data_IF_880594263999
#
_entry.id   IF_880594263999
#
_cell.length_a   1.000
_cell.length_b   1.000
_cell.length_c   1.000
_cell.angle_alpha   90.00
_cell.angle_beta   90.00
_cell.angle_gamma   90.00
#
_symmetry.space_group_name_H-M   'P 1'
#
loop_
_entity.id
_entity.type
_entity.pdbx_description
1 polymer ?
#
# COMPACT_ATOMS: atom_id res chain seq x y z
N UNK A 1 -20.38 -10.93 42.03
CA UNK A 1 -20.61 -11.35 40.89
C UNK A 1 -20.09 -10.53 40.06
N UNK A 2 -19.55 -10.89 38.76
CA UNK A 2 -18.60 -9.98 38.08
C UNK A 2 -19.16 -10.48 36.25
N UNK A 3 -18.89 -9.16 35.23
CA UNK A 3 -19.74 -9.91 33.80
C UNK A 3 -17.56 -9.84 33.69
N UNK A 4 -17.19 -11.14 32.50
CA UNK A 4 -16.00 -11.02 32.03
C UNK A 4 -15.99 -11.16 30.83
N UNK A 5 -15.59 -10.08 29.72
CA UNK A 5 -15.94 -10.63 28.51
C UNK A 5 -14.01 -10.47 27.72
N UNK A 6 -13.79 -11.09 26.99
CA UNK A 6 -12.28 -11.54 26.92
C UNK A 6 -12.28 -11.81 25.62
N UNK A 7 -11.16 -11.73 24.64
CA UNK A 7 -10.43 -12.38 23.87
C UNK A 7 -9.86 -13.94 23.88
N UNK A 8 -10.56 -15.19 23.61
CA UNK A 8 -10.09 -16.39 24.21
C UNK A 8 -10.31 -17.54 23.10
N UNK A 9 -8.94 -18.00 22.46
CA UNK A 9 -9.11 -18.82 21.46
C UNK A 9 -9.43 -18.38 19.95
N UNK A 10 -8.99 -16.83 20.07
CA UNK A 10 -9.69 -15.92 18.67
C UNK A 10 -10.78 -15.64 18.57
N UNK A 11 -12.07 -16.14 19.99
CA UNK A 11 -13.53 -15.46 19.54
C UNK A 11 -13.27 -14.63 20.86
N UNK A 12 -14.68 -13.31 20.70
CA UNK A 12 -15.40 -12.90 21.99
C UNK A 12 -15.54 -13.97 22.83
N UNK A 13 -15.34 -13.92 23.85
CA UNK A 13 -16.88 -14.96 25.15
C UNK A 13 -16.36 -14.64 26.33
N UNK A 14 -17.89 -13.92 26.14
CA UNK A 14 -18.51 -13.25 27.30
C UNK A 14 -19.18 -14.19 28.44
N UNK A 15 -19.21 -13.71 29.80
CA UNK A 15 -19.72 -14.94 30.85
C UNK A 15 -20.12 -14.14 31.96
N UNK A 16 -20.64 -14.67 32.83
CA UNK A 16 -21.33 -13.81 33.99
C UNK A 16 -20.40 -14.99 35.23
N UNK A 17 -19.34 -14.42 35.82
CA UNK A 17 -18.79 -15.39 36.99
C UNK A 17 -18.92 -15.08 38.90
N UNK A 18 -19.44 -16.04 39.10
CA UNK A 18 -19.51 -15.95 40.76
C UNK A 18 -18.19 -16.35 41.61
N UNK A 19 -17.83 -15.29 42.65
CA UNK A 19 -16.21 -15.66 42.95
C UNK A 19 -16.56 -15.49 44.64
N UNK A 20 -15.90 -16.68 45.26
CA UNK A 20 -15.40 -16.20 46.62
C UNK A 20 -13.76 -16.07 46.64
N UNK A 21 -12.95 -14.45 47.17
CA UNK A 21 -11.88 -14.07 46.99
C UNK A 21 -11.38 -14.50 45.27
N UNK A 22 -10.28 -15.20 45.14
CA UNK A 22 -9.45 -15.70 43.76
C UNK A 22 -10.70 -16.90 43.22
N UNK A 23 -11.28 -17.64 43.92
CA UNK A 23 -12.57 -18.76 43.54
C UNK A 23 -13.04 -18.45 42.75
N UNK A 24 -13.35 -19.32 41.54
CA UNK A 24 -14.87 -19.07 40.93
C UNK A 24 -15.71 -19.78 41.38
N UNK A 25 -16.78 -19.62 41.62
CA UNK A 25 -18.37 -20.92 42.33
C UNK A 25 -18.87 -20.82 40.86
N UNK A 26 -19.56 -20.00 40.48
CA UNK A 26 -19.88 -20.22 39.10
C UNK A 26 -19.72 -19.56 37.96
N UNK A 27 -19.88 -20.30 36.97
CA UNK A 27 -20.33 -19.85 35.33
C UNK A 27 -20.89 -19.35 34.46
N UNK A 28 -21.14 -18.74 34.05
CA UNK A 28 -22.91 -18.58 32.83
C UNK A 28 -22.10 -17.96 31.89
N UNK A 29 -22.60 -18.32 30.71
CA UNK A 29 -22.56 -17.25 29.26
C UNK A 29 -23.97 -16.10 29.88
N UNK A 30 -22.83 -14.72 29.18
CA UNK A 30 -23.72 -13.77 29.35
C UNK A 30 -24.50 -13.27 27.86
N UNK A 31 -25.63 -13.04 27.77
CA UNK A 31 -26.31 -12.81 26.59
C UNK A 31 -25.78 -11.51 25.70
N UNK A 32 -26.28 -10.68 26.61
CA UNK A 32 -26.22 -9.12 26.75
C UNK A 32 -25.05 -8.36 27.29
N UNK A 33 -23.84 -8.64 26.99
CA UNK A 33 -22.43 -7.91 27.72
C UNK A 33 -22.60 -6.64 27.67
N UNK A 34 -21.64 -6.24 28.55
CA UNK A 34 -21.29 -4.51 28.12
C UNK A 34 -20.96 -3.97 27.31
N UNK A 35 -21.26 -3.56 26.28
CA UNK A 35 -20.48 -2.37 24.76
C UNK A 35 -19.00 -2.28 25.16
N UNK A 36 -19.49 -1.81 26.12
CA UNK A 36 -17.94 -1.38 26.39
C UNK A 36 -16.59 -2.59 26.79
N UNK A 37 -16.91 -3.74 27.00
CA UNK A 37 -16.06 -4.78 27.81
C UNK A 37 -15.97 -5.76 26.48
N UNK A 38 -17.08 -5.91 25.58
CA UNK A 38 -16.97 -6.34 24.17
C UNK A 38 -15.90 -5.62 22.82
N UNK A 39 -16.30 -3.88 23.41
CA UNK A 39 -15.39 -3.43 22.40
C UNK A 39 -13.44 -3.68 23.02
N UNK A 40 -13.70 -4.03 24.45
CA UNK A 40 -12.44 -3.72 25.24
C UNK A 40 -11.53 -5.55 24.14
N UNK A 41 -12.48 -6.21 24.37
CA UNK A 41 -11.73 -8.03 23.71
C UNK A 41 -11.77 -7.53 22.27
N UNK A 42 -12.45 -7.11 21.91
CA UNK A 42 -11.96 -7.21 20.34
C UNK A 42 -11.05 -6.01 20.23
N UNK A 43 -10.44 -5.10 20.69
CA UNK A 43 -9.12 -4.28 20.83
C UNK A 43 -7.92 -5.32 20.79
N UNK A 44 -7.99 -6.14 22.08
CA UNK A 44 -7.34 -7.32 22.43
C UNK A 44 -6.87 -7.89 21.61
N UNK A 45 -8.29 -8.63 21.08
CA UNK A 45 -7.75 -9.16 19.89
C UNK A 45 -7.40 -9.25 18.51
N UNK A 46 -7.06 -7.61 18.47
CA UNK A 46 -6.44 -6.96 17.56
C UNK A 46 -5.08 -6.89 17.87
N UNK A 47 -4.91 -6.47 18.81
CA UNK A 47 -3.54 -6.18 19.72
C UNK A 47 -2.63 -7.22 19.37
N UNK A 48 -3.20 -8.75 19.41
CA UNK A 48 -3.19 -10.26 20.08
C UNK A 48 -2.67 -11.08 18.49
N UNK A 49 -3.91 -10.78 17.86
CA UNK A 49 -3.61 -11.44 16.24
C UNK A 49 -3.07 -10.29 14.48
N UNK A 50 -3.46 -9.44 15.33
CA UNK A 50 -2.74 -8.24 14.59
C UNK A 50 -4.31 -7.31 13.60
N UNK A 51 -3.66 -6.70 12.54
CA UNK A 51 -4.60 -5.98 11.56
C UNK A 51 -5.31 -7.20 10.65
N UNK A 52 -4.57 -8.14 10.37
CA UNK A 52 -5.05 -9.41 9.60
C UNK A 52 -6.32 -9.93 10.19
N UNK A 53 -7.04 -9.50 11.06
CA UNK A 53 -8.48 -9.91 11.66
C UNK A 53 -9.19 -9.02 10.87
N UNK A 54 -8.88 -7.47 10.00
CA UNK A 54 -9.51 -6.72 9.26
C UNK A 54 -9.61 -7.00 8.14
N UNK A 55 -10.88 -6.41 6.99
CA UNK A 55 -10.64 -6.28 5.48
C UNK A 55 -9.76 -5.55 5.17
N UNK A 56 -8.59 -6.33 4.31
CA UNK A 56 -7.81 -5.48 3.62
C UNK A 56 -8.15 -6.23 2.17
N UNK A 57 -8.72 -4.72 1.27
CA UNK A 57 -8.30 -4.86 -0.39
C UNK A 57 -7.39 -4.62 -0.61
N UNK A 58 -6.90 -5.10 -2.44
CA UNK A 58 -5.92 -4.65 -2.83
C UNK A 58 -5.60 -2.66 -2.72
N UNK A 59 -6.74 -2.35 -2.65
CA UNK A 59 -6.57 -0.94 -2.93
C UNK A 59 -6.34 -0.20 -1.15
N UNK A 60 -6.99 -0.91 -0.58
CA UNK A 60 -7.11 -0.77 0.97
C UNK A 60 -5.03 -0.75 1.62
N UNK A 61 -4.72 -1.78 0.74
CA UNK A 61 -3.03 -2.22 1.05
C UNK A 61 -2.12 -1.17 0.58
N UNK A 62 -2.79 -0.55 -1.06
CA UNK A 62 -2.35 0.56 -1.63
C UNK A 62 -2.24 1.75 -1.14
N UNK A 63 -3.54 2.12 -0.07
CA UNK A 63 -3.97 3.54 0.53
C UNK A 63 -2.12 3.57 1.41
N UNK A 64 -2.82 2.69 2.42
CA UNK A 64 -1.83 1.96 3.63
C UNK A 64 -0.09 2.61 3.04
N UNK A 65 0.45 2.04 1.87
CA UNK A 65 1.79 2.01 1.24
C UNK A 65 2.10 3.31 0.88
N UNK A 66 1.39 4.08 0.08
CA UNK A 66 1.28 5.47 -0.42
C UNK A 66 1.31 6.12 1.41
N UNK A 67 0.51 6.55 2.45
CA UNK A 67 0.51 6.93 3.35
C UNK A 67 2.03 6.72 4.31
N UNK A 68 2.56 5.67 4.28
CA UNK A 68 3.61 4.95 4.64
C UNK A 68 4.55 5.69 4.40
N UNK A 69 4.42 5.40 2.60
CA UNK A 69 5.55 6.81 2.26
C UNK A 69 5.60 8.33 2.39
N UNK A 70 4.74 8.51 2.47
CA UNK A 70 4.43 9.93 2.76
C UNK A 70 4.93 10.74 4.74
N UNK A 71 4.42 10.05 5.22
CA UNK A 71 4.90 9.69 6.58
C UNK A 71 6.16 9.58 6.73
N UNK A 72 6.56 8.78 5.54
CA UNK A 72 8.32 8.18 5.97
C UNK A 72 9.05 9.55 5.02
N UNK A 73 8.54 9.86 4.26
CA UNK A 73 9.63 10.69 3.50
C UNK A 73 9.72 12.53 3.76
N UNK A 74 7.74 13.23 4.34
CA UNK A 74 7.53 13.92 4.59
C UNK A 74 7.31 14.66 6.01
N UNK A 75 7.07 13.38 6.48
CA UNK A 75 7.03 13.06 8.18
C UNK A 75 5.34 14.03 8.66
N UNK A 76 4.95 14.55 9.43
CA UNK A 76 3.76 15.19 9.84
C UNK A 76 3.22 15.86 8.86
N UNK A 77 2.00 16.18 8.34
CA UNK A 77 0.83 15.71 9.48
C UNK A 77 0.72 14.46 8.79
N UNK A 78 1.56 13.79 7.82
CA UNK A 78 0.97 12.36 7.50
C UNK A 78 1.16 11.52 8.24
N UNK A 79 -0.07 10.45 8.61
CA UNK A 79 -0.18 9.34 9.76
C UNK A 79 0.69 8.17 9.47
N UNK A 80 1.20 7.97 10.99
CA UNK A 80 2.10 6.60 10.78
C UNK A 80 1.07 5.81 10.86
N UNK A 81 1.40 4.65 9.68
CA UNK A 81 0.04 3.76 9.36
C UNK A 81 0.78 2.10 9.83
N UNK A 82 1.76 2.16 10.16
CA UNK A 82 2.58 0.90 10.88
C UNK A 82 1.75 0.12 11.50
N UNK A 83 1.80 -0.86 11.94
CA UNK A 83 0.85 -1.80 12.93
C UNK A 83 0.87 -1.74 13.68
N UNK A 84 1.87 -1.20 14.67
CA UNK A 84 2.34 -0.36 15.71
C UNK A 84 1.18 0.03 16.09
N UNK A 85 1.13 1.38 15.74
CA UNK A 85 0.50 3.20 15.41
C UNK A 85 -0.73 2.57 15.03
N UNK A 86 -1.31 1.85 14.66
CA UNK A 86 -2.77 1.45 14.13
C UNK A 86 -3.27 0.87 15.45
N UNK A 87 -2.69 -0.16 15.70
CA UNK A 87 -3.10 -0.87 17.04
C UNK A 87 -3.48 -0.68 18.43
N UNK A 88 -2.36 0.98 18.25
CA UNK A 88 -2.36 1.87 19.31
C UNK A 88 -3.39 2.70 19.46
N UNK A 89 -3.98 3.53 18.26
CA UNK A 89 -4.94 4.08 18.46
C UNK A 89 -5.99 3.83 17.42
N UNK A 90 -6.47 2.46 17.77
CA UNK A 90 -7.49 2.02 17.19
C UNK A 90 -9.17 2.27 17.51
N UNK A 91 -9.18 3.20 18.12
CA UNK A 91 -10.36 4.49 18.43
C UNK A 91 -10.48 5.56 17.60
N UNK A 92 -8.94 5.93 17.14
CA UNK A 92 -9.44 7.52 15.85
C UNK A 92 -9.57 6.92 14.86
N UNK A 93 -9.51 5.55 14.42
CA UNK A 93 -9.60 5.58 13.05
C UNK A 93 -10.74 4.32 12.81
N UNK A 94 -10.72 3.06 13.38
CA UNK A 94 -11.77 2.12 13.35
C UNK A 94 -13.34 2.57 13.97
N UNK A 95 -13.48 3.57 14.61
CA UNK A 95 -14.87 3.69 15.25
C UNK A 95 -15.28 4.82 13.74
N UNK A 96 -16.91 4.17 13.68
CA UNK A 96 -17.84 3.81 14.82
C UNK A 96 -18.24 2.36 14.26
N UNK A 97 -17.16 1.36 13.46
CA UNK A 97 -17.85 0.18 13.12
C UNK A 97 -17.37 -0.61 14.50
N UNK A 98 -16.00 -0.29 14.91
CA UNK A 98 -15.76 -1.01 15.99
C UNK A 98 -16.65 -1.42 17.38
N UNK A 99 -16.93 -0.09 17.46
CA UNK A 99 -17.97 0.25 18.96
C UNK A 99 -19.57 -0.77 18.16
N UNK A 100 -19.25 -1.18 16.72
CA UNK A 100 -20.84 -1.82 16.13
C UNK A 100 -20.57 -3.07 16.32
N UNK A 101 -19.11 -3.57 16.31
CA UNK A 101 -18.73 -4.75 16.08
C UNK A 101 -19.12 -5.72 17.65
N UNK A 102 -19.04 -6.82 17.28
CA UNK A 102 -19.63 -8.22 18.96
C UNK A 102 -18.92 -8.96 18.42
N UNK A 103 -18.63 -9.31 17.49
CA UNK A 103 -17.78 -10.76 17.51
C UNK A 103 -16.68 -10.84 16.48
N UNK A 104 -15.90 -11.66 16.70
CA UNK A 104 -14.38 -11.67 15.51
C UNK A 104 -15.06 -11.81 14.10
N UNK A 105 -16.03 -12.45 13.73
CA UNK A 105 -16.45 -12.28 12.44
C UNK A 105 -17.17 -11.09 12.17
N UNK A 106 -17.06 -10.47 12.65
CA UNK A 106 -17.61 -8.49 12.29
C UNK A 106 -15.71 -7.76 12.12
N UNK A 107 -15.09 -8.01 13.08
CA UNK A 107 -13.59 -7.09 12.12
C UNK A 107 -13.92 -7.70 11.01
N UNK A 108 -13.82 -8.96 10.45
CA UNK A 108 -13.80 -8.99 9.13
C UNK A 108 -14.48 -8.59 7.85
N UNK A 109 -15.37 -7.73 8.65
CA UNK A 109 -16.21 -6.97 7.55
C UNK A 109 -15.94 -5.57 7.70
N UNK A 110 -15.07 -5.09 8.59
CA UNK A 110 -14.51 -3.76 8.87
C UNK A 110 -13.54 -3.40 7.39
N UNK A 111 -14.16 -2.93 6.73
CA UNK A 111 -13.01 -2.13 5.41
C UNK A 111 -12.08 -1.18 5.67
N UNK A 112 -10.69 -1.88 6.19
CA UNK A 112 -9.62 -1.02 6.65
C UNK A 112 -9.44 0.18 5.78
N UNK A 113 -9.49 -0.37 4.35
CA UNK A 113 -9.55 1.22 3.80
C UNK A 113 -10.16 2.44 4.03
N UNK A 114 -11.50 2.06 4.32
CA UNK A 114 -12.34 3.01 4.45
C UNK A 114 -12.13 4.01 6.17
N UNK A 115 -11.87 3.41 6.55
CA UNK A 115 -11.49 3.93 8.28
C UNK A 115 -10.10 4.21 7.80
N UNK A 116 -9.02 3.75 7.27
CA UNK A 116 -8.03 4.87 7.22
C UNK A 116 -8.04 6.09 6.87
N UNK A 117 -9.14 6.58 5.80
CA UNK A 117 -9.21 7.86 4.96
C UNK A 117 -9.50 8.55 6.60
N UNK A 118 -10.04 8.58 7.37
CA UNK A 118 -9.91 9.10 8.62
C UNK A 118 -8.79 9.66 9.10
N UNK A 119 -7.86 9.16 8.85
CA UNK A 119 -6.39 9.38 9.36
C UNK A 119 -5.97 10.57 8.72
N UNK A 120 -6.43 10.69 6.92
CA UNK A 120 -5.80 11.68 6.30
C UNK A 120 -5.78 13.16 6.98
N UNK A 121 -4.19 14.04 6.50
CA UNK A 121 -4.48 15.03 7.40
C UNK A 121 -5.65 16.08 6.81
N UNK A 122 -6.92 16.25 6.88
CA UNK A 122 -7.84 17.16 6.47
C UNK A 122 -7.55 18.42 6.84
N UNK A 123 -7.24 18.63 8.09
CA UNK A 123 -7.58 19.65 8.92
C UNK A 123 -6.53 20.17 8.15
N UNK A 124 -5.49 20.42 7.62
CA UNK A 124 -3.94 21.09 7.46
C UNK A 124 -4.31 21.26 5.56
N UNK A 125 -5.25 20.50 5.03
CA UNK A 125 -5.56 20.23 3.59
C UNK A 125 -4.33 19.46 2.50
N UNK A 126 -3.56 18.80 3.04
CA UNK A 126 -2.50 17.95 2.56
C UNK A 126 -3.10 16.81 2.19
N UNK A 127 -4.00 16.06 3.03
CA UNK A 127 -5.12 15.08 2.24
C UNK A 127 -5.61 15.27 0.94
N UNK A 128 -5.88 16.51 0.50
CA UNK A 128 -6.25 16.80 -0.90
C UNK A 128 -5.12 16.60 -1.82
N UNK A 129 -3.76 16.53 -1.61
CA UNK A 129 -2.63 16.75 -2.35
C UNK A 129 -1.77 14.84 -2.47
N UNK A 130 -2.55 14.12 -1.59
CA UNK A 130 -2.09 12.80 -1.99
C UNK A 130 -2.17 11.60 -3.03
N UNK A 131 -2.77 12.13 -3.90
CA UNK A 131 -2.72 11.45 -5.65
C UNK A 131 -1.80 11.86 -6.36
N UNK A 132 -1.13 13.95 -5.87
CA UNK A 132 -0.34 14.28 -6.46
C UNK A 132 1.04 13.63 -6.07
N UNK A 133 1.28 13.86 -4.52
CA UNK A 133 2.10 14.08 -3.67
C UNK A 133 2.83 11.98 -3.52
N UNK A 134 1.91 11.32 -4.09
CA UNK A 134 2.28 9.38 -3.91
C UNK A 134 1.22 8.96 -5.04
N UNK A 135 1.44 9.13 -6.04
CA UNK A 135 0.34 8.75 -7.37
C UNK A 135 0.29 7.47 -7.44
N UNK A 136 -1.43 6.88 -7.73
CA UNK A 136 -1.18 5.17 -8.08
C UNK A 136 -0.80 5.19 -9.15
N UNK A 137 -0.46 5.69 -10.21
CA UNK A 137 0.18 5.40 -11.96
C UNK A 137 1.10 6.66 -12.14
N UNK A 138 2.14 6.26 -12.71
CA UNK A 138 2.50 7.74 -13.58
C UNK A 138 2.45 7.17 -14.90
N UNK A 139 2.12 8.25 -15.48
CA UNK A 139 2.20 8.52 -16.60
C UNK A 139 3.17 8.61 -17.68
N UNK A 140 3.60 7.80 -18.33
CA UNK A 140 5.27 7.50 -19.25
C UNK A 140 5.40 8.04 -20.52
N UNK A 141 6.14 8.55 -21.47
CA UNK A 141 6.14 9.23 -22.55
C UNK A 141 5.32 8.37 -23.56
N UNK A 142 5.42 6.90 -23.42
CA UNK A 142 4.17 6.27 -24.63
C UNK A 142 2.98 6.50 -24.32
N UNK A 143 2.25 7.39 -23.20
CA UNK A 143 1.00 7.56 -23.04
C UNK A 143 0.45 6.74 -22.21
N UNK A 144 1.42 5.56 -21.61
CA UNK A 144 1.25 4.53 -20.77
C UNK A 144 0.99 4.57 -19.62
N UNK A 145 -0.03 4.36 -18.73
CA UNK A 145 0.04 5.24 -17.25
C UNK A 145 0.35 3.11 -16.25
N UNK A 146 1.49 3.58 -15.85
CA UNK A 146 2.29 2.48 -15.17
C UNK A 146 1.69 2.81 -13.59
N UNK A 147 1.48 1.16 -13.17
CA UNK A 147 1.35 1.31 -11.38
C UNK A 147 2.75 1.96 -10.55
N UNK A 148 2.49 2.78 -9.54
CA UNK A 148 3.96 3.37 -8.57
C UNK A 148 3.57 2.13 -7.58
N UNK A 149 4.89 1.13 -6.89
CA UNK A 149 4.60 0.35 -5.89
C UNK A 149 5.52 1.11 -4.94
N UNK A 150 4.94 1.05 -3.52
CA UNK A 150 5.36 1.87 -2.23
C UNK A 150 5.50 1.03 -1.43
N UNK A 151 6.19 -0.19 -1.46
CA UNK A 151 6.66 -1.50 -0.60
C UNK A 151 7.55 -1.13 0.16
N UNK A 152 9.11 -0.61 -0.39
CA UNK A 152 10.33 0.22 -0.27
C UNK A 152 10.52 1.21 -0.07
N UNK A 153 11.99 1.37 0.53
CA UNK A 153 12.74 2.96 0.93
C UNK A 153 12.04 4.07 -0.62
N UNK A 154 12.21 3.27 -1.86
CA UNK A 154 11.79 4.22 -2.72
C UNK A 154 10.68 3.83 -3.28
N UNK A 155 10.01 4.76 -4.18
CA UNK A 155 8.78 4.05 -4.89
C UNK A 155 8.85 3.80 -6.48
N UNK A 156 8.77 2.48 -6.70
CA UNK A 156 9.15 1.71 -7.75
C UNK A 156 8.36 1.79 -8.67
N UNK A 157 8.70 2.11 -10.10
CA UNK A 157 8.39 2.11 -11.73
C UNK A 157 8.39 1.19 -12.10
N UNK A 158 7.61 -0.51 -12.56
CA UNK A 158 7.95 -1.49 -13.71
C UNK A 158 7.51 -1.42 -14.67
N UNK A 159 8.38 -0.66 -15.85
CA UNK A 159 8.23 -0.13 -17.24
C UNK A 159 9.06 -0.81 -18.30
N UNK A 160 8.60 -1.00 -19.42
CA UNK A 160 9.14 -1.02 -20.81
C UNK A 160 10.06 -0.71 -20.71
N UNK A 161 11.25 -0.83 -21.07
CA UNK A 161 12.66 0.37 -21.34
C UNK A 161 11.83 1.50 -22.42
N UNK A 162 11.30 0.73 -24.25
CA UNK A 162 11.05 1.55 -24.67
C UNK A 162 9.80 2.20 -24.74
N UNK A 163 9.56 2.29 -23.48
CA UNK A 163 7.69 3.29 -23.18
C UNK A 163 8.63 4.28 -22.02
N UNK A 164 10.01 4.56 -22.16
CA UNK A 164 10.49 5.77 -21.62
C UNK A 164 11.18 6.31 -22.21
N UNK A 165 11.59 6.00 -23.67
CA UNK A 165 12.36 7.02 -24.87
C UNK A 165 11.94 8.52 -24.64
N UNK A 166 13.11 9.06 -24.84
CA UNK A 166 12.73 10.73 -24.51
C UNK A 166 12.50 11.45 -23.15
N UNK A 167 12.60 10.36 -22.24
CA UNK A 167 12.11 10.54 -21.42
C UNK A 167 14.30 10.56 -20.43
N UNK A 168 14.44 12.28 -20.16
CA UNK A 168 16.04 12.49 -19.70
C UNK A 168 15.95 12.08 -18.34
N UNK A 169 15.21 12.73 -17.52
CA UNK A 169 15.77 12.40 -16.23
C UNK A 169 14.38 11.51 -15.28
N UNK A 170 14.79 11.07 -14.32
CA UNK A 170 14.07 9.97 -12.89
C UNK A 170 12.90 10.74 -13.22
N UNK A 171 11.56 10.26 -13.17
CA UNK A 171 10.52 10.60 -12.55
C UNK A 171 10.65 10.83 -10.90
N UNK A 172 10.00 12.08 -10.10
CA UNK A 172 9.90 12.04 -8.70
C UNK A 172 8.91 11.80 -7.61
N UNK A 173 8.41 11.20 -6.91
CA UNK A 173 7.38 11.25 -6.15
C UNK A 173 7.50 11.96 -4.57
N UNK A 174 6.94 12.98 -4.03
CA UNK A 174 7.63 13.43 -3.25
C UNK A 174 9.04 14.26 -3.19
N UNK A 175 9.46 14.26 -3.97
CA UNK A 175 10.84 14.54 -3.78
C UNK A 175 11.93 13.45 -4.21
N UNK A 176 11.25 12.27 -4.05
CA UNK A 176 12.23 11.06 -3.81
C UNK A 176 12.13 10.30 -5.45
N UNK A 177 13.20 10.15 -6.03
CA UNK A 177 13.55 9.78 -7.45
C UNK A 177 13.03 8.03 -7.53
N UNK A 178 11.68 7.78 -8.59
CA UNK A 178 11.68 6.85 -8.83
C UNK A 178 12.56 5.73 -9.05
N UNK A 179 12.46 4.43 -8.14
CA UNK A 179 13.75 3.27 -8.38
C UNK A 179 12.54 2.43 -9.81
N UNK A 180 13.34 2.74 -11.26
CA UNK A 180 13.11 2.45 -12.48
C UNK A 180 13.34 0.77 -12.47
N UNK A 181 12.33 -0.04 -12.76
CA UNK A 181 12.51 -1.41 -13.12
C UNK A 181 12.39 -1.32 -14.55
N UNK A 182 13.63 -1.46 -15.21
CA UNK A 182 13.44 -1.53 -16.76
C UNK A 182 13.13 -2.62 -16.87
N UNK A 183 11.93 -3.06 -17.64
CA UNK A 183 12.04 -4.69 -18.64
C UNK A 183 11.71 -4.51 -20.01
N UNK A 184 12.45 -5.58 -20.32
CA UNK A 184 12.30 -6.08 -21.79
C UNK A 184 10.77 -6.27 -22.57
N UNK A 185 10.68 -6.02 -23.61
CA UNK A 185 9.04 -6.21 -24.49
C UNK A 185 8.37 -7.16 -23.71
N UNK A 186 8.67 -8.38 -23.91
CA UNK A 186 8.33 -9.65 -22.76
C UNK A 186 8.07 -9.25 -21.00
N UNK A 187 8.12 -8.10 -20.47
CA UNK A 187 8.12 -8.13 -19.15
C UNK A 187 9.11 -8.72 -18.20
N UNK A 188 10.29 -8.95 -18.76
CA UNK A 188 11.35 -9.69 -18.27
C UNK A 188 12.29 -8.62 -17.54
N UNK A 189 12.73 -8.51 -16.08
CA UNK A 189 13.93 -7.46 -15.87
C UNK A 189 15.15 -7.51 -17.41
N UNK A 190 14.95 -6.06 -17.09
CA UNK A 190 16.34 -6.02 -18.17
C UNK A 190 17.66 -5.18 -17.16
N UNK A 191 17.12 -4.32 -16.40
CA UNK A 191 17.95 -3.27 -15.57
C UNK A 191 17.06 -2.78 -14.53
N UNK A 192 18.10 -2.23 -13.69
CA UNK A 192 17.44 -1.35 -12.74
C UNK A 192 18.30 -0.02 -12.19
N UNK A 193 17.96 0.88 -12.47
CA UNK A 193 18.64 2.63 -12.23
C UNK A 193 17.39 3.06 -11.51
N UNK A 194 18.05 4.46 -10.28
CA UNK A 194 17.04 5.72 -10.08
C UNK A 194 17.61 6.82 -10.20
N UNK A 195 18.92 6.50 -11.13
CA UNK A 195 19.25 7.72 -12.83
C UNK A 195 19.17 7.57 -13.74
N UNK A 196 17.95 7.92 -14.32
CA UNK A 196 17.60 7.35 -15.78
C UNK A 196 18.64 8.31 -16.81
N UNK A 197 19.16 9.39 -16.22
CA UNK A 197 20.08 10.79 -17.29
C UNK A 197 21.49 9.48 -17.16
N UNK A 198 22.12 9.07 -16.09
CA UNK A 198 23.34 8.48 -16.16
C UNK A 198 23.18 6.59 -17.21
N UNK A 199 21.88 6.45 -16.61
CA UNK A 199 21.57 4.94 -17.60
C UNK A 199 21.55 5.41 -19.12
N UNK A 200 20.62 6.05 -19.53
CA UNK A 200 21.23 6.46 -20.95
C UNK A 200 22.31 6.72 -21.59
N UNK A 201 23.41 7.38 -20.80
CA UNK A 201 24.47 8.22 -20.93
C UNK A 201 25.77 6.60 -20.99
N UNK A 202 25.46 5.91 -20.04
CA UNK A 202 26.77 4.71 -20.06
C UNK A 202 25.75 3.40 -19.81
N UNK A 203 25.02 2.73 -19.60
CA UNK A 203 23.68 1.68 -19.44
C UNK A 203 23.19 1.22 -20.63
N UNK A 204 22.64 2.33 -21.30
CA UNK A 204 21.51 1.86 -22.61
C UNK A 204 22.56 0.83 -23.41
N UNK A 205 23.86 1.57 -23.87
CA UNK A 205 24.58 0.37 -25.20
C UNK A 205 24.95 -0.80 -24.33
N UNK A 206 25.12 -1.20 -23.75
CA UNK A 206 25.05 -2.71 -23.48
C UNK A 206 23.53 -3.30 -23.18
N UNK A 207 22.64 -2.93 -22.85
CA UNK A 207 21.18 -3.74 -22.30
C UNK A 207 20.89 -3.67 -24.20
N UNK A 208 20.53 -2.08 -24.81
CA UNK A 208 20.34 -2.20 -26.07
C UNK A 208 21.00 -3.69 -27.04
N UNK A 209 22.05 -3.77 -27.00
CA UNK A 209 22.88 -4.97 -27.36
C UNK A 209 22.44 -6.34 -27.82
N UNK A 210 21.77 -6.52 -25.86
CA UNK A 210 21.24 -7.45 -25.89
C UNK A 210 19.87 -7.63 -26.23
N UNK A 211 19.06 -6.87 -25.89
CA UNK A 211 17.44 -6.75 -26.10
C UNK A 211 17.36 -6.24 -27.99
N UNK A 212 17.77 -5.84 -28.76
CA UNK A 212 17.93 -5.67 -30.32
C UNK A 212 17.98 -6.88 -30.40
N UNK A 213 18.65 -7.81 -30.41
CA UNK A 213 19.21 -9.33 -30.50
C UNK A 213 17.93 -10.15 -30.15
N UNK A 214 17.28 -10.17 -28.80
CA UNK A 214 16.08 -10.98 -28.48
C UNK A 214 14.76 -10.70 -29.00
N UNK A 215 14.36 -8.99 -29.46
CA UNK A 215 13.44 -8.47 -29.96
C UNK A 215 13.79 -7.65 -31.06
N UNK A 216 14.04 -8.31 -32.29
CA UNK A 216 14.43 -7.32 -33.55
C UNK A 216 12.90 -6.80 -33.81
N UNK A 217 11.95 -6.87 -33.75
CA UNK A 217 10.73 -6.24 -34.25
C UNK A 217 10.27 -5.03 -33.38
N UNK A 218 11.13 -4.60 -32.45
CA UNK A 218 10.73 -3.68 -31.31
C UNK A 218 11.97 -2.21 -31.78
N UNK A 219 11.95 -1.19 -31.53
CA UNK A 219 12.47 0.12 -31.55
C UNK A 219 14.01 -0.25 -30.85
N UNK A 220 15.12 -0.03 -31.38
CA UNK A 220 16.00 0.22 -30.15
C UNK A 220 17.23 1.22 -31.29
N UNK A 221 16.82 2.65 -30.61
CA UNK A 221 17.48 3.34 -31.45
C UNK A 221 19.18 3.63 -30.83
N UNK A 222 19.85 4.06 -30.98
CA UNK A 222 21.00 4.47 -31.17
C UNK A 222 21.14 5.28 -30.00
N UNK A 223 20.66 6.60 -30.23
CA UNK A 223 20.21 7.70 -29.11
C UNK A 223 18.27 7.24 -28.74
N UNK A 224 18.56 7.37 -27.54
CA UNK A 224 16.81 7.08 -26.71
C UNK A 224 16.48 8.61 -26.68
N UNK A 225 16.39 9.77 -26.94
CA UNK A 225 16.36 10.63 -26.64
C UNK A 225 15.31 11.33 -27.64
N UNK A 226 15.98 10.98 -29.03
CA UNK A 226 15.81 11.36 -30.37
C UNK A 226 14.27 10.66 -30.84
N UNK A 227 14.31 9.63 -30.26
CA UNK A 227 12.74 9.06 -30.62
C UNK A 227 11.63 8.76 -29.81
N UNK A 228 10.28 8.65 -30.41
CA UNK A 228 9.00 8.77 -29.45
C UNK A 228 9.05 7.46 -28.92
N UNK A 229 8.71 7.55 -27.62
CA UNK A 229 8.47 6.32 -27.08
C UNK A 229 7.13 5.50 -27.51
N UNK A 230 7.10 4.01 -27.41
CA UNK A 230 5.98 3.55 -27.60
C UNK A 230 6.19 2.30 -26.60
N UNK A 231 4.57 1.68 -26.31
CA UNK A 231 4.23 0.39 -25.74
C UNK A 231 4.62 -0.47 -27.27
N UNK A 232 4.35 -0.23 -28.31
CA UNK A 232 4.58 -1.25 -29.67
C UNK A 232 5.90 -1.77 -30.30
N UNK A 233 5.26 -2.65 -31.14
CA UNK A 233 6.67 -3.03 -32.06
C UNK A 233 6.81 -1.89 -33.42
N UNK A 234 7.41 -1.61 -33.92
CA UNK A 234 8.59 -0.81 -35.07
C UNK A 234 7.28 -1.03 -36.16
N UNK A 235 6.80 -2.24 -36.52
CA UNK A 235 6.18 -2.60 -37.54
C UNK A 235 4.53 -1.76 -37.52
N UNK A 236 4.04 -1.57 -36.01
CA UNK A 236 2.88 -0.90 -35.60
C UNK A 236 2.87 0.27 -35.44
N UNK A 237 4.29 1.18 -35.55
CA UNK A 237 4.35 2.44 -35.51
C UNK A 237 4.01 2.55 -36.88
N UNK A 238 4.49 2.28 -37.97
CA UNK A 238 4.57 2.63 -39.00
C UNK A 238 2.62 2.60 -40.04
N UNK A 239 2.13 2.18 -38.84
CA UNK A 239 0.63 1.99 -39.77
C UNK A 239 -0.24 2.75 -38.87
N UNK A 240 0.34 3.63 -37.79
CA UNK A 240 -0.69 4.98 -36.54
C UNK A 240 -0.25 5.82 -37.40
#
# INVERSE_FOLDING_TARGET
>A
RGEEVRWVGGEVVARAVDRLGAVELAVRPLKQPDPELVRGALVEGLRREGLGLLRWTRDSEQLRLRLAFLHRVLGPPWPDVSDGALLAETGAWLEPELSRARFRADLGRIDAGQALRRLLPWATGEAVRLDELAPERIEVPSGSRIRVEYGGEQPVLAVKLQELFGLAETPRVAGVPVLVHLLSPAGRPAAVTADLASFWRDGYKAVRAELRGRYPKHPWPEDPATVPATRFTSARLRRS
#
